data_IF_144189445178
#
_entry.id   IF_144189445178
#
_cell.length_a   1.000
_cell.length_b   1.000
_cell.length_c   1.000
_cell.angle_alpha   90.00
_cell.angle_beta   90.00
_cell.angle_gamma   90.00
#
_symmetry.space_group_name_H-M   'P 1'
#
loop_
_entity.id
_entity.type
_entity.pdbx_description
1 polymer ?
#
# COMPACT_ATOMS: atom_id res chain seq x y z
N UNK A 1 -27.21 6.16 16.89
CA UNK A 1 -27.31 5.48 15.82
C UNK A 1 -28.02 6.50 14.59
N UNK A 2 -26.88 7.34 13.98
CA UNK A 2 -26.82 8.14 12.61
C UNK A 2 -26.25 7.61 11.30
N UNK A 3 -26.56 6.48 11.02
CA UNK A 3 -26.12 6.05 9.50
C UNK A 3 -25.96 7.37 8.69
N UNK A 4 -24.26 7.55 8.83
CA UNK A 4 -23.88 8.36 8.25
C UNK A 4 -23.99 7.89 6.36
N UNK A 5 -24.59 8.22 5.49
CA UNK A 5 -24.85 8.10 4.22
C UNK A 5 -23.74 7.99 3.61
N UNK A 6 -22.73 6.82 3.04
CA UNK A 6 -22.01 7.38 2.25
C UNK A 6 -21.59 7.87 1.27
N UNK A 7 -20.83 9.43 1.34
CA UNK A 7 -20.63 10.57 0.77
C UNK A 7 -19.96 9.89 -0.42
N UNK A 8 -20.30 10.04 -1.79
CA UNK A 8 -19.36 10.16 -3.23
C UNK A 8 -19.29 11.70 -3.54
N UNK A 9 -17.96 11.89 -3.35
CA UNK A 9 -18.18 13.01 -4.33
C UNK A 9 -17.66 13.28 -5.42
N UNK A 10 -17.39 12.12 -6.04
CA UNK A 10 -17.36 12.08 -7.68
C UNK A 10 -18.35 12.67 -8.38
N UNK A 11 -19.32 12.29 -7.55
CA UNK A 11 -20.90 12.10 -8.69
C UNK A 11 -20.71 11.06 -9.23
N UNK A 12 -20.14 10.08 -9.18
CA UNK A 12 -20.76 8.54 -9.79
C UNK A 12 -21.51 8.12 -9.09
N UNK A 13 -23.27 7.73 -10.20
CA UNK A 13 -24.33 7.22 -9.46
C UNK A 13 -23.79 6.00 -9.40
N UNK A 14 -22.82 5.39 -9.53
CA UNK A 14 -22.84 3.62 -9.81
C UNK A 14 -21.35 3.07 -9.15
N UNK A 15 -21.20 2.28 -8.15
CA UNK A 15 -19.71 2.25 -7.45
C UNK A 15 -18.78 1.78 -8.48
N UNK A 16 -17.67 1.99 -8.23
CA UNK A 16 -16.46 1.13 -9.34
C UNK A 16 -16.32 -0.24 -9.00
N UNK A 17 -16.38 -1.07 -9.89
CA UNK A 17 -16.02 -2.35 -9.55
C UNK A 17 -15.00 -2.64 -10.53
N UNK A 18 -14.13 -3.43 -10.06
CA UNK A 18 -13.08 -3.97 -10.35
C UNK A 18 -14.04 -5.32 -11.74
N UNK A 19 -13.28 -5.93 -12.65
CA UNK A 19 -14.11 -6.65 -13.69
C UNK A 19 -13.73 -7.94 -12.88
N UNK A 20 -14.85 -8.70 -13.21
CA UNK A 20 -15.03 -10.13 -13.23
C UNK A 20 -13.52 -11.08 -12.99
N UNK A 21 -13.10 -11.41 -12.77
CA UNK A 21 -11.65 -12.96 -13.06
C UNK A 21 -12.16 -13.82 -14.01
N UNK A 22 -11.64 -13.64 -15.46
CA UNK A 22 -11.53 -14.77 -16.05
C UNK A 22 -10.60 -15.42 -16.23
N UNK A 23 -10.64 -16.48 -15.76
CA UNK A 23 -9.70 -17.61 -16.36
C UNK A 23 -8.52 -17.24 -17.93
N UNK A 24 -7.17 -17.32 -17.43
CA UNK A 24 -6.19 -17.23 -18.65
C UNK A 24 -5.05 -18.51 -17.99
N UNK A 25 -4.82 -18.80 -19.00
CA UNK A 25 -3.30 -19.64 -19.32
C UNK A 25 -3.53 -21.09 -18.47
N UNK A 26 -4.90 -21.64 -18.43
CA UNK A 26 -4.83 -22.72 -18.09
C UNK A 26 -4.85 -22.46 -15.84
N UNK A 27 -4.77 -21.76 -15.67
CA UNK A 27 -4.36 -21.24 -13.92
C UNK A 27 -5.79 -22.03 -13.41
N UNK A 28 -5.42 -22.70 -12.24
CA UNK A 28 -6.33 -22.96 -11.27
C UNK A 28 -6.68 -21.87 -10.56
N UNK A 29 -5.77 -20.77 -10.18
CA UNK A 29 -6.20 -19.57 -9.49
C UNK A 29 -5.38 -18.13 -10.31
N UNK A 30 -5.52 -17.34 -9.92
CA UNK A 30 -5.37 -16.03 -11.20
C UNK A 30 -3.55 -15.96 -10.44
N UNK A 31 -2.92 -15.36 -10.83
CA UNK A 31 -1.28 -15.05 -10.51
C UNK A 31 -1.45 -13.54 -10.40
N UNK A 32 -1.23 -13.47 -8.92
CA UNK A 32 -1.19 -11.74 -8.80
C UNK A 32 0.83 -11.39 -8.65
N UNK A 33 1.13 -10.55 -9.26
CA UNK A 33 2.41 -9.71 -8.84
C UNK A 33 2.26 -8.65 -8.39
N UNK A 34 2.96 -8.67 -7.05
CA UNK A 34 3.30 -7.08 -6.37
C UNK A 34 5.16 -6.60 -6.82
N UNK A 35 5.21 -5.55 -7.42
CA UNK A 35 6.70 -5.01 -7.92
C UNK A 35 7.46 -3.90 -6.91
N UNK A 36 8.20 -4.03 -5.87
CA UNK A 36 8.78 -3.31 -5.60
C UNK A 36 9.79 -2.84 -6.22
N UNK A 37 10.34 -1.41 -6.23
CA UNK A 37 12.06 -0.99 -6.56
C UNK A 37 12.62 -1.58 -5.36
N UNK A 38 14.00 -1.65 -5.56
CA UNK A 38 14.44 -2.18 -4.11
C UNK A 38 14.77 -0.85 -3.19
N UNK A 39 14.74 0.18 -3.79
CA UNK A 39 14.77 1.28 -2.46
C UNK A 39 13.94 2.55 -3.09
N UNK A 40 13.09 3.00 -2.11
CA UNK A 40 12.35 3.76 -2.19
C UNK A 40 10.81 3.51 -2.24
N UNK A 41 10.45 2.30 -2.38
CA UNK A 41 9.02 1.72 -2.29
C UNK A 41 8.18 1.97 -1.09
N UNK A 42 6.94 2.61 -1.25
CA UNK A 42 5.89 2.89 -0.19
C UNK A 42 5.86 1.49 0.29
N UNK A 43 5.70 1.49 1.85
CA UNK A 43 5.95 0.23 2.23
C UNK A 43 4.04 -0.45 2.54
N UNK A 44 3.67 0.62 2.59
CA UNK A 44 2.35 0.19 3.05
C UNK A 44 1.35 -0.08 1.70
N UNK A 45 1.63 0.60 0.71
CA UNK A 45 1.33 0.45 -0.60
C UNK A 45 1.61 -1.51 -1.40
N UNK A 46 3.07 -1.48 -0.97
CA UNK A 46 3.45 -2.93 -1.15
C UNK A 46 2.95 -4.20 -0.36
N UNK A 47 2.63 -3.96 1.03
CA UNK A 47 2.52 -4.77 1.90
C UNK A 47 1.42 -5.10 2.15
N UNK A 48 0.29 -4.24 2.13
CA UNK A 48 -0.92 -4.41 1.99
C UNK A 48 -1.96 -5.03 0.82
N UNK A 49 -1.62 -4.73 -0.48
CA UNK A 49 -2.08 -6.23 -1.27
C UNK A 49 -1.37 -7.11 -1.62
N UNK A 50 -0.31 -7.18 -1.05
CA UNK A 50 0.47 -8.26 -0.76
C UNK A 50 -0.23 -9.25 0.32
N UNK A 51 -0.28 -8.43 1.33
CA UNK A 51 -1.25 -9.63 2.86
C UNK A 51 -2.82 -9.34 2.12
N UNK A 52 -3.30 -8.84 1.96
CA UNK A 52 -4.35 -9.08 1.82
C UNK A 52 -4.49 -10.32 1.06
N UNK A 53 -4.57 -10.13 -0.48
CA UNK A 53 -3.95 -11.31 -1.57
C UNK A 53 -3.83 -12.42 -1.11
N UNK A 54 -2.52 -12.30 -0.10
CA UNK A 54 -2.04 -14.05 0.51
C UNK A 54 -2.88 -14.52 1.38
N UNK A 55 -3.55 -13.64 2.27
CA UNK A 55 -4.39 -14.32 3.74
C UNK A 55 -5.88 -14.85 2.56
N UNK A 56 -5.93 -13.87 1.54
CA UNK A 56 -7.36 -14.25 0.59
C UNK A 56 -7.47 -15.84 0.42
N UNK A 57 -6.26 -16.72 -0.42
CA UNK A 57 -6.30 -17.52 -0.92
C UNK A 57 -7.02 -17.76 -2.14
N UNK A 58 -7.23 -16.87 -2.48
CA UNK A 58 -8.07 -17.09 -3.69
C UNK A 58 -6.89 -16.88 -5.27
N UNK A 59 -5.54 -16.61 -4.68
CA UNK A 59 -4.67 -16.08 -5.97
C UNK A 59 -3.50 -16.65 -5.52
N UNK A 60 -2.49 -17.14 -6.49
CA UNK A 60 -1.39 -17.22 -6.14
C UNK A 60 -0.40 -16.15 -6.38
N UNK A 61 -0.01 -15.30 -4.87
CA UNK A 61 0.63 -14.05 -4.85
C UNK A 61 2.35 -14.50 -4.95
N UNK A 62 2.98 -13.26 -5.78
CA UNK A 62 4.29 -13.41 -5.79
C UNK A 62 5.10 -12.26 -5.22
N UNK A 63 5.46 -11.90 -4.55
CA UNK A 63 6.56 -10.39 -4.17
C UNK A 63 7.51 -10.58 -5.14
N UNK A 64 8.03 -9.25 -5.94
CA UNK A 64 8.81 -8.99 -6.90
C UNK A 64 9.52 -7.88 -6.73
N UNK A 65 10.79 -7.85 -6.95
CA UNK A 65 11.70 -7.28 -6.98
C UNK A 65 12.04 -6.57 -8.13
N UNK A 66 12.31 -5.09 -8.68
CA UNK A 66 13.23 -5.33 -9.44
C UNK A 66 14.40 -5.63 -10.39
N UNK A 67 15.59 -5.37 -8.49
CA UNK A 67 16.96 -6.17 -9.13
C UNK A 67 16.81 -7.14 -7.55
N UNK A 68 18.31 -8.08 -7.91
CA UNK A 68 18.76 -9.08 -6.94
C UNK A 68 18.40 -8.25 -6.08
N UNK A 69 18.42 -8.67 -4.67
CA UNK A 69 19.25 -8.37 -3.62
C UNK A 69 17.70 -7.96 -2.20
N UNK A 70 18.34 -7.10 -1.36
CA UNK A 70 17.50 -6.61 -0.46
C UNK A 70 16.64 -5.49 -1.15
N UNK A 71 15.00 -5.28 -0.68
CA UNK A 71 14.07 -4.21 -0.84
C UNK A 71 13.90 -3.32 0.32
N UNK A 72 14.53 -2.30 0.83
CA UNK A 72 13.75 -0.99 1.17
C UNK A 72 13.19 -0.32 1.12
N UNK A 73 12.27 -0.90 1.56
CA UNK A 73 10.59 -0.55 2.01
C UNK A 73 10.39 0.41 3.17
N UNK A 74 10.79 1.91 3.00
CA UNK A 74 11.20 2.52 4.64
C UNK A 74 9.84 2.46 5.13
N UNK A 75 9.88 2.23 6.61
CA UNK A 75 11.86 2.48 7.17
C UNK A 75 12.15 0.65 7.09
N UNK A 76 11.58 0.07 6.44
CA UNK A 76 12.00 -1.67 6.74
C UNK A 76 12.19 -1.76 5.66
N UNK A 77 13.00 -3.02 5.90
CA UNK A 77 13.62 -4.36 4.72
C UNK A 77 13.30 -5.32 4.67
N UNK A 78 13.01 -6.05 2.93
CA UNK A 78 12.45 -7.42 2.94
C UNK A 78 13.03 -8.05 1.80
N UNK A 79 12.66 -9.19 1.79
CA UNK A 79 13.14 -9.97 1.11
C UNK A 79 12.50 -10.67 -0.02
N UNK A 80 12.71 -10.30 -1.20
CA UNK A 80 11.05 -10.87 -2.20
C UNK A 80 11.49 -11.95 -3.38
N UNK A 81 10.58 -12.89 -3.12
CA UNK A 81 10.69 -14.14 -3.52
C UNK A 81 11.23 -14.00 -4.85
N UNK A 82 10.88 -13.17 -5.76
CA UNK A 82 11.16 -12.77 -7.26
C UNK A 82 11.97 -11.87 -7.46
N UNK A 83 12.83 -11.81 -8.79
CA UNK A 83 13.41 -11.01 -9.10
C UNK A 83 12.73 -10.76 -10.78
N UNK A 84 11.74 -9.22 -11.28
CA UNK A 84 11.24 -9.13 -12.69
C UNK A 84 11.98 -10.28 -13.74
N UNK A 85 13.20 -10.30 -14.04
CA UNK A 85 13.61 -11.79 -14.94
C UNK A 85 13.16 -13.09 -14.23
N UNK A 86 13.53 -13.05 -13.15
CA UNK A 86 13.29 -14.92 -12.70
C UNK A 86 11.71 -15.06 -12.63
N UNK A 87 10.81 -14.10 -12.44
CA UNK A 87 9.72 -13.75 -12.26
C UNK A 87 8.78 -14.21 -13.81
N UNK A 88 9.34 -13.31 -15.10
CA UNK A 88 9.11 -13.73 -16.76
C UNK A 88 9.82 -14.90 -17.00
N UNK A 89 10.92 -15.43 -16.48
CA UNK A 89 11.39 -16.59 -16.69
C UNK A 89 9.67 -18.18 -16.50
N UNK A 90 9.77 -17.74 -15.15
CA UNK A 90 8.94 -18.39 -14.56
C UNK A 90 7.37 -18.30 -15.12
N UNK A 91 7.11 -17.46 -15.17
CA UNK A 91 5.61 -16.99 -16.13
C UNK A 91 5.73 -15.99 -17.34
N UNK A 92 5.85 -16.82 -18.14
CA UNK A 92 6.25 -16.11 -19.96
C UNK A 92 4.96 -15.13 -20.28
N UNK A 93 3.57 -15.60 -19.86
CA UNK A 93 2.52 -14.98 -20.14
C UNK A 93 2.36 -13.74 -19.32
N UNK A 94 2.90 -13.82 -18.18
CA UNK A 94 2.88 -12.57 -17.31
C UNK A 94 1.77 -13.08 -15.90
N UNK A 95 1.87 -11.74 -15.33
CA UNK A 95 0.50 -12.08 -13.80
C UNK A 95 -0.90 -11.60 -14.45
N UNK A 96 -2.03 -12.26 -14.02
CA UNK A 96 -3.03 -12.32 -14.49
C UNK A 96 -3.88 -10.40 -13.63
N UNK A 97 -2.94 -10.24 -12.74
CA UNK A 97 -3.24 -8.76 -12.08
C UNK A 97 -1.62 -8.33 -11.40
N UNK A 98 -1.18 -7.22 -11.59
CA UNK A 98 -0.35 -6.24 -11.27
C UNK A 98 -0.20 -5.41 -10.12
N UNK A 99 -0.08 -5.38 -9.10
CA UNK A 99 0.05 -4.25 -8.43
C UNK A 99 1.30 -3.21 -8.10
N UNK A 100 0.81 -2.04 -8.39
CA UNK A 100 2.42 -1.28 -8.71
C UNK A 100 2.30 -0.02 -7.46
N UNK A 101 2.78 -0.34 -6.50
CA UNK A 101 3.09 1.22 -5.60
C UNK A 101 3.51 1.75 -5.58
N UNK A 102 3.25 2.80 -5.05
CA UNK A 102 4.30 4.55 -4.95
C UNK A 102 5.55 3.60 -4.64
N UNK A 103 6.81 4.67 -5.48
CA UNK A 103 8.23 4.30 -5.09
C UNK A 103 8.37 5.42 -5.78
N UNK A 104 9.80 6.28 -4.98
CA UNK A 104 10.36 7.50 -5.08
C UNK A 104 11.05 7.57 -6.60
N UNK A 105 11.60 6.78 -7.26
CA UNK A 105 12.01 7.01 -8.54
C UNK A 105 10.65 5.80 -9.26
N UNK A 106 9.48 7.04 -9.71
CA UNK A 106 8.55 6.56 -10.72
C UNK A 106 9.21 6.37 -11.89
N UNK A 107 10.18 6.78 -12.34
CA UNK A 107 10.77 6.95 -14.17
C UNK A 107 11.92 5.93 -14.17
N UNK A 108 12.12 5.10 -12.73
CA UNK A 108 12.82 4.18 -12.87
C UNK A 108 12.64 3.03 -14.69
N UNK A 109 13.88 2.67 -15.50
CA UNK A 109 13.63 2.24 -16.89
C UNK A 109 12.90 0.86 -16.64
N UNK A 110 13.76 0.17 -15.90
CA UNK A 110 13.53 -0.99 -15.53
C UNK A 110 12.12 -1.54 -15.18
N UNK A 111 11.76 -0.80 -14.11
CA UNK A 111 10.41 -0.55 -13.85
C UNK A 111 9.26 -0.49 -14.63
N UNK A 112 9.65 0.33 -15.36
CA UNK A 112 8.55 1.28 -16.24
C UNK A 112 8.53 0.11 -17.23
N UNK A 113 9.59 -0.37 -18.25
CA UNK A 113 9.80 -1.47 -19.24
C UNK A 113 8.88 -2.96 -18.55
N UNK A 114 8.83 -3.49 -17.34
CA UNK A 114 8.36 -4.66 -16.74
C UNK A 114 6.58 -4.54 -16.99
N UNK A 115 6.30 -3.15 -16.28
CA UNK A 115 5.01 -2.84 -15.70
C UNK A 115 4.48 -3.08 -17.24
N UNK A 116 4.82 -2.17 -18.53
CA UNK A 116 4.58 -1.87 -19.63
C UNK A 116 4.36 -3.65 -20.17
N UNK A 117 5.18 -4.31 -20.00
CA UNK A 117 5.54 -5.74 -20.76
C UNK A 117 4.22 -6.70 -19.92
N UNK A 118 3.79 -6.29 -18.90
CA UNK A 118 2.90 -7.02 -17.90
C UNK A 118 1.50 -6.68 -18.42
N UNK A 119 1.27 -5.11 -18.62
CA UNK A 119 0.29 -4.98 -18.97
C UNK A 119 -0.41 -4.94 -20.89
N UNK A 120 0.95 -5.23 -21.63
CA UNK A 120 1.14 -5.55 -22.71
C UNK A 120 0.64 -7.35 -22.68
N UNK A 121 0.94 -8.09 -21.94
CA UNK A 121 0.35 -9.51 -21.91
C UNK A 121 -0.90 -9.62 -21.40
N UNK A 122 -1.48 -8.51 -21.40
CA UNK A 122 -3.05 -8.23 -20.90
C UNK A 122 -3.47 -8.29 -19.56
N UNK A 123 -1.93 -8.54 -18.54
CA UNK A 123 -2.47 -8.32 -17.47
C UNK A 123 -3.54 -7.03 -16.46
N UNK A 124 -4.28 -6.91 -15.64
CA UNK A 124 -5.26 -5.65 -15.30
C UNK A 124 -3.88 -5.21 -14.06
N UNK A 125 -3.05 -4.08 -14.41
CA UNK A 125 -2.60 -3.41 -13.56
C UNK A 125 -3.34 -2.88 -12.68
N UNK A 126 -3.14 -3.08 -11.81
CA UNK A 126 -3.16 -1.73 -10.16
C UNK A 126 -2.65 -1.03 -9.91
N UNK A 127 -2.76 0.47 -10.21
CA UNK A 127 -1.35 1.07 -9.24
C UNK A 127 -2.14 1.72 -7.83
N UNK A 128 -1.45 2.11 -6.51
CA UNK A 128 -1.89 2.54 -5.42
C UNK A 128 -1.16 3.64 -5.30
N UNK A 129 -1.76 4.68 -4.79
CA UNK A 129 -1.10 5.96 -4.46
C UNK A 129 -0.22 6.26 -5.48
N UNK A 130 0.68 6.88 -5.21
CA UNK A 130 1.71 7.51 -6.35
C UNK A 130 2.17 6.21 -7.16
N UNK A 131 1.51 5.59 -6.91
CA UNK A 131 2.26 4.41 -8.31
C UNK A 131 1.28 4.62 -9.46
N UNK A 132 0.16 5.36 -9.65
CA UNK A 132 -0.17 5.94 -11.14
C UNK A 132 0.76 6.65 -11.42
N UNK A 133 1.84 7.20 -11.16
CA UNK A 133 3.05 7.88 -11.83
C UNK A 133 3.43 7.38 -12.28
N UNK A 134 4.16 5.75 -11.53
CA UNK A 134 4.23 4.59 -12.55
C UNK A 134 3.77 4.18 -14.11
N UNK A 135 2.70 3.85 -13.75
CA UNK A 135 1.42 3.18 -14.83
C UNK A 135 1.71 4.97 -15.76
N UNK A 136 1.00 5.92 -15.11
CA UNK A 136 1.11 6.77 -16.19
C UNK A 136 2.46 7.34 -17.19
N UNK A 137 3.69 6.82 -16.58
CA UNK A 137 4.74 7.04 -17.13
C UNK A 137 5.26 5.98 -18.49
N UNK A 138 4.48 4.61 -18.17
CA UNK A 138 4.39 3.70 -19.37
C UNK A 138 3.10 4.12 -20.38
N UNK A 139 2.77 5.01 -20.55
CA UNK A 139 1.93 5.03 -21.08
C UNK A 139 0.31 4.28 -20.91
N UNK A 140 0.10 3.23 -20.25
CA UNK A 140 -0.98 2.68 -20.02
C UNK A 140 -2.21 3.57 -19.34
N UNK A 141 -2.04 4.70 -19.15
CA UNK A 141 -3.25 4.94 -18.85
C UNK A 141 -3.63 6.06 -19.75
N UNK A 142 -2.70 6.61 -20.69
CA UNK A 142 -3.20 7.66 -21.99
C UNK A 142 -4.38 7.06 -22.51
N UNK A 143 -6.10 8.30 -22.05
CA UNK A 143 -6.78 8.42 -22.89
C UNK A 143 -7.71 7.66 -21.53
N UNK A 144 -7.36 7.10 -20.62
CA UNK A 144 -8.25 6.27 -19.82
C UNK A 144 -8.25 7.16 -18.10
N UNK A 145 -9.08 6.68 -17.79
CA UNK A 145 -9.71 7.22 -16.73
C UNK A 145 -8.88 6.63 -15.38
N UNK A 146 -8.46 7.31 -14.65
CA UNK A 146 -7.35 7.14 -13.35
C UNK A 146 -7.52 7.73 -11.81
N UNK A 147 -7.04 7.86 -10.98
CA UNK A 147 -7.21 8.35 -9.98
C UNK A 147 -5.61 8.34 -8.97
N UNK A 148 -5.38 9.00 -7.87
CA UNK A 148 -3.83 8.79 -7.16
C UNK A 148 -4.73 9.85 -6.03
N UNK A 149 -3.10 9.67 -4.98
CA UNK A 149 -3.44 10.30 -3.87
C UNK A 149 -3.27 11.72 -3.86
N UNK A 150 -4.44 12.22 -3.47
CA UNK A 150 -4.72 13.82 -4.11
C UNK A 150 -3.48 14.70 -3.57
N UNK A 151 -2.46 14.52 -2.54
CA UNK A 151 -1.06 15.18 -2.59
C UNK A 151 0.00 15.26 -3.68
N UNK A 152 -0.91 14.80 -5.03
CA UNK A 152 0.32 15.21 -6.52
C UNK A 152 -0.71 15.62 -7.07
N UNK A 153 -1.87 16.16 -6.95
CA UNK A 153 -3.06 16.52 -8.12
C UNK A 153 -2.52 17.59 -9.13
N UNK A 154 -1.61 18.73 -8.73
CA UNK A 154 -1.49 19.58 -9.54
C UNK A 154 -0.37 19.13 -10.68
N UNK A 155 1.09 18.06 -10.37
CA UNK A 155 1.94 17.72 -10.99
C UNK A 155 1.23 16.60 -11.69
N UNK A 156 0.31 15.77 -10.94
CA UNK A 156 -0.17 14.33 -11.98
C UNK A 156 -0.78 15.10 -13.44
N UNK A 157 -1.80 16.32 -13.23
CA UNK A 157 -2.40 16.67 -13.95
C UNK A 157 -1.37 17.58 -14.87
N UNK A 158 -0.62 18.32 -14.94
CA UNK A 158 0.35 18.61 -15.60
C UNK A 158 0.90 17.67 -16.65
N UNK A 159 2.16 16.49 -15.49
CA UNK A 159 2.65 15.69 -16.02
C UNK A 159 2.49 14.86 -17.29
N UNK A 160 0.89 14.32 -17.24
CA UNK A 160 0.02 13.04 -17.66
C UNK A 160 -1.38 13.78 -18.25
N UNK A 161 -0.96 14.88 -18.86
CA UNK A 161 -2.71 15.66 -19.60
C UNK A 161 -3.50 14.56 -20.33
N UNK A 162 -2.76 13.59 -20.85
CA UNK A 162 -3.81 12.58 -21.76
C UNK A 162 -4.57 11.39 -20.87
N UNK A 163 -3.97 11.48 -19.24
CA UNK A 163 -4.94 10.79 -18.21
C UNK A 163 -6.48 11.32 -17.85
N UNK A 164 -7.45 11.02 -18.05
CA UNK A 164 -8.74 11.52 -17.44
C UNK A 164 -8.99 11.13 -15.83
N UNK A 165 -7.83 12.20 -14.99
CA UNK A 165 -7.84 12.11 -13.56
C UNK A 165 -9.07 12.34 -13.39
N UNK A 166 -9.84 11.38 -12.29
CA UNK A 166 -10.92 11.59 -11.17
C UNK A 166 -10.61 11.92 -9.80
N UNK A 167 -10.95 12.79 -9.56
CA UNK A 167 -10.93 13.26 -7.86
C UNK A 167 -12.16 12.79 -7.32
N UNK A 168 -11.76 12.86 -5.65
CA UNK A 168 -12.84 12.33 -4.96
C UNK A 168 -13.58 10.75 -4.78
N UNK A 169 -11.98 10.04 -5.28
CA UNK A 169 -12.76 8.69 -5.64
C UNK A 169 -11.76 7.81 -5.29
N UNK A 170 -12.41 6.26 -4.46
CA UNK A 170 -10.56 5.49 -3.47
C UNK A 170 -10.29 4.70 -4.78
N UNK A 171 -10.86 4.46 -5.73
CA UNK A 171 -9.95 3.71 -6.79
C UNK A 171 -10.93 3.70 -7.87
N UNK A 172 -10.33 3.82 -9.04
CA UNK A 172 -11.09 3.80 -10.69
C UNK A 172 -10.76 2.52 -11.23
N UNK A 173 -11.63 1.93 -11.91
CA UNK A 173 -11.41 0.36 -12.72
C UNK A 173 -11.80 0.83 -13.91
N UNK A 174 -11.09 1.45 -15.02
CA UNK A 174 -11.57 1.36 -16.61
C UNK A 174 -10.34 0.61 -17.56
N UNK A 175 -11.46 -0.35 -17.25
CA UNK A 175 -11.39 -2.09 -17.91
C UNK A 175 -10.14 -3.08 -16.86
N UNK A 176 -8.70 -2.51 -17.76
CA UNK A 176 -7.42 -3.55 -17.46
C UNK A 176 -6.51 -2.54 -16.68
N UNK A 177 -7.11 -1.46 -16.16
CA UNK A 177 -6.36 -0.33 -15.78
C UNK A 177 -7.43 0.20 -14.35
N UNK A 178 -6.66 -0.06 -13.62
CA UNK A 178 -7.26 -0.04 -12.31
C UNK A 178 -6.27 0.74 -11.31
N UNK A 179 -6.97 2.25 -10.74
CA UNK A 179 -5.69 3.45 -9.77
C UNK A 179 -6.61 3.39 -8.69
N UNK A 180 -5.87 3.15 -7.25
CA UNK A 180 -6.72 3.83 -5.90
C UNK A 180 -5.89 4.74 -5.84
N UNK A 181 -6.26 6.08 -4.90
CA UNK A 181 -5.98 7.25 -4.00
C UNK A 181 -4.84 6.59 -3.61
N UNK A 182 -4.85 7.62 -1.78
CA UNK A 182 -3.77 7.26 -0.80
C UNK A 182 -3.64 6.30 -0.06
N UNK A 183 -2.97 5.87 0.96
CA UNK A 183 -2.51 4.63 1.44
C UNK A 183 -3.93 4.06 2.41
N UNK A 184 -4.76 4.66 2.44
CA UNK A 184 -5.66 4.87 3.02
C UNK A 184 -7.18 3.58 1.99
N UNK A 185 -7.09 3.74 0.78
CA UNK A 185 -7.45 2.97 -0.56
C UNK A 185 -6.89 1.92 -0.81
N UNK A 186 -5.66 1.42 -0.37
CA UNK A 186 -4.90 0.06 -0.50
C UNK A 186 -5.44 -1.06 -0.47
N UNK A 187 -5.97 -1.25 1.37
CA UNK A 187 -6.71 -2.05 1.96
C UNK A 187 -8.23 -2.62 1.32
N UNK A 188 -8.93 -1.39 1.19
CA UNK A 188 -10.13 -1.71 -0.13
C UNK A 188 -10.55 -2.04 -1.44
N UNK A 189 -9.43 -1.10 -2.00
CA UNK A 189 -8.66 -1.58 -3.17
C UNK A 189 -8.43 -3.37 -3.78
N UNK A 190 -7.46 -3.90 -2.97
CA UNK A 190 -7.13 -5.25 -2.57
C UNK A 190 -8.31 -5.79 -2.54
N UNK A 191 -9.18 -5.38 -1.08
CA UNK A 191 -10.78 -5.86 -1.17
C UNK A 191 -11.58 -6.01 -2.70
N UNK A 192 -11.84 -5.06 -2.89
CA UNK A 192 -12.45 -5.00 -4.35
C UNK A 192 -12.27 -6.28 -5.23
N UNK A 193 -10.46 -5.90 -5.46
CA UNK A 193 -10.68 -7.35 -6.06
C UNK A 193 -10.64 -8.33 -5.63
N UNK A 194 -10.43 -9.03 -4.44
CA UNK A 194 -11.03 -9.84 -3.90
C UNK A 194 -12.55 -10.47 -4.39
N UNK A 195 -13.27 -9.88 -4.13
CA UNK A 195 -14.58 -9.33 -4.38
C UNK A 195 -14.57 -9.93 -6.29
N UNK A 196 -14.06 -9.34 -6.79
CA UNK A 196 -13.76 -9.52 -8.35
C UNK A 196 -13.64 -11.09 -8.32
N UNK A 197 -12.40 -11.65 -8.01
CA UNK A 197 -11.81 -12.90 -8.68
C UNK A 197 -12.87 -13.92 -7.56
N UNK A 198 -13.43 -13.63 -6.32
CA UNK A 198 -13.81 -15.05 -5.46
C UNK A 198 -15.47 -14.37 -5.35
N UNK A 199 -15.90 -13.35 -5.16
CA UNK A 199 -17.07 -13.16 -4.99
C UNK A 199 -16.79 -12.46 -3.85
N UNK A 200 -18.58 -11.84 -3.01
CA UNK A 200 -18.61 -10.78 -2.48
C UNK A 200 -18.88 -11.41 -0.62
N UNK A 201 -18.71 -13.14 -0.82
CA UNK A 201 -19.05 -13.44 0.28
C UNK A 201 -17.36 -13.48 1.07
N UNK A 202 -16.40 -13.88 0.04
CA UNK A 202 -15.26 -14.34 0.25
C UNK A 202 -14.21 -12.54 0.31
N UNK A 203 -14.94 -11.70 -0.45
CA UNK A 203 -14.19 -10.57 0.50
C UNK A 203 -14.33 -9.82 1.40
N UNK A 204 -15.77 -10.28 2.24
CA UNK A 204 -16.15 -10.10 3.51
C UNK A 204 -15.84 -10.84 4.78
N UNK A 205 -15.58 -11.76 4.33
CA UNK A 205 -14.22 -12.59 5.26
C UNK A 205 -13.48 -12.01 5.02
N UNK A 206 -12.50 -11.83 4.08
CA UNK A 206 -11.11 -11.34 4.24
C UNK A 206 -11.51 -9.82 5.16
N UNK A 207 -12.19 -8.95 4.29
CA UNK A 207 -12.60 -7.58 5.17
C UNK A 207 -12.98 -7.38 6.76
N UNK A 208 -13.63 -8.52 7.49
CA UNK A 208 -13.24 -8.95 9.13
C UNK A 208 -12.12 -9.20 9.49
N UNK A 209 -11.76 -10.28 8.68
CA UNK A 209 -9.97 -10.55 8.96
C UNK A 209 -8.95 -9.00 9.11
N UNK A 210 -9.18 -8.54 7.79
CA UNK A 210 -8.10 -7.40 8.15
C UNK A 210 -8.78 -6.25 9.11
N UNK A 211 -10.13 -6.22 9.54
CA UNK A 211 -10.90 -5.29 10.17
C UNK A 211 -11.38 -4.10 9.48
N UNK A 212 -11.97 -3.74 8.51
CA UNK A 212 -12.45 -3.09 7.77
C UNK A 212 -14.29 -3.85 7.69
N UNK A 213 -14.90 -2.21 8.00
CA UNK A 213 -16.20 -2.68 7.54
C UNK A 213 -16.80 -2.46 6.24
N UNK A 214 -16.07 -1.89 5.05
CA UNK A 214 -16.12 -0.94 4.11
C UNK A 214 -15.24 -1.15 2.68
N UNK A 215 -15.36 -1.37 1.62
CA UNK A 215 -14.36 -1.19 0.66
C UNK A 215 -14.99 -0.70 -0.83
N UNK A 216 -16.23 0.20 -0.60
CA UNK A 216 -16.49 0.93 -1.42
C UNK A 216 -15.76 1.72 -2.28
N UNK A 217 -15.94 2.25 -3.54
CA UNK A 217 -15.48 3.35 -3.98
C UNK A 217 -15.16 4.53 -3.60
N UNK A 218 -16.10 4.78 -2.61
CA UNK A 218 -16.79 6.34 -2.40
C UNK A 218 -15.27 6.87 -1.78
N UNK A 219 -15.02 8.04 -2.10
CA UNK A 219 -14.03 8.27 -1.12
C UNK A 219 -14.11 10.13 -1.09
N UNK A 220 -13.59 11.06 -0.44
CA UNK A 220 -13.58 12.62 -0.18
C UNK A 220 -12.15 12.66 0.11
N UNK A 221 -11.44 13.15 -1.39
CA UNK A 221 -10.23 13.77 -1.61
C UNK A 221 -9.38 15.11 -0.62
N UNK A 222 -10.97 16.20 -0.85
CA UNK A 222 -10.55 17.32 -0.68
C UNK A 222 -10.89 17.59 0.78
N UNK A 223 -11.38 16.87 1.51
CA UNK A 223 -11.02 16.95 3.00
C UNK A 223 -9.31 16.88 3.56
N UNK A 224 -9.30 16.43 2.79
CA UNK A 224 -7.42 15.90 3.34
C UNK A 224 -6.82 17.16 2.34
N UNK A 225 -6.87 18.09 1.52
CA UNK A 225 -6.57 18.93 0.68
C UNK A 225 -6.55 20.33 1.30
N UNK A 226 -8.15 20.56 2.07
CA UNK A 226 -8.49 21.82 2.92
C UNK A 226 -7.38 21.67 3.92
N UNK A 227 -7.11 20.46 4.43
CA UNK A 227 -6.30 19.93 6.08
C UNK A 227 -5.61 20.21 5.49
N UNK A 228 -4.50 19.74 4.62
CA UNK A 228 -2.88 19.87 4.25
C UNK A 228 -2.46 21.71 4.39
N UNK A 229 -3.30 22.82 3.67
CA UNK A 229 -3.35 23.78 3.63
C UNK A 229 -3.36 24.41 5.02
N UNK A 230 -3.64 23.98 6.20
CA UNK A 230 -3.42 24.16 7.66
C UNK A 230 -2.40 23.18 8.14
N UNK A 231 -1.93 22.59 7.60
CA UNK A 231 -0.97 21.86 8.26
C UNK A 231 0.04 21.90 8.03
N UNK A 232 1.41 22.43 8.97
CA UNK A 232 2.70 22.09 8.54
C UNK A 232 2.84 20.96 8.96
N UNK A 233 3.04 20.27 7.98
CA UNK A 233 4.09 19.38 7.07
C UNK A 233 5.93 19.74 7.61
N UNK A 234 6.46 18.72 8.15
CA UNK A 234 7.74 18.56 8.69
C UNK A 234 8.62 18.69 7.45
N UNK A 235 9.65 19.81 6.89
CA UNK A 235 10.23 19.73 6.25
C UNK A 235 10.86 18.03 5.71
N UNK A 236 11.05 18.35 4.04
CA UNK A 236 11.26 16.96 3.65
C UNK A 236 13.19 16.40 4.27
N UNK A 237 13.21 17.14 4.56
CA UNK A 237 15.23 16.88 5.01
C UNK A 237 15.30 16.89 6.36
N UNK A 238 13.88 16.93 7.18
CA UNK A 238 14.37 17.40 8.85
C UNK A 238 14.08 15.28 9.21
N UNK A 239 15.42 15.35 9.66
CA UNK A 239 15.96 14.47 10.31
C UNK A 239 15.53 13.50 11.57
N UNK A 240 15.57 12.25 11.56
CA UNK A 240 14.73 11.66 12.79
C UNK A 240 15.08 11.81 13.72
N UNK A 241 14.62 12.17 15.31
CA UNK A 241 15.27 12.39 16.74
C UNK A 241 15.14 11.43 16.94
N UNK A 242 14.20 10.49 17.07
CA UNK A 242 14.12 9.25 18.40
C UNK A 242 13.67 7.87 17.34
N UNK A 243 14.40 7.33 17.44
CA UNK A 243 14.52 5.70 17.08
C UNK A 243 13.66 4.85 18.01
N UNK A 244 12.55 4.54 17.37
CA UNK A 244 11.46 3.19 17.94
C UNK A 244 11.76 2.22 17.87
N UNK A 245 11.58 1.15 18.58
CA UNK A 245 11.84 -0.37 18.40
C UNK A 245 10.10 -1.07 18.46
N UNK A 246 10.23 -1.57 17.10
CA UNK A 246 8.74 -2.83 17.30
C UNK A 246 9.44 -3.99 17.08
N UNK A 247 8.84 -4.32 17.98
CA UNK A 247 9.32 -6.22 18.54
C UNK A 247 8.92 -7.62 17.40
N UNK A 248 9.53 -7.76 16.81
CA UNK A 248 8.75 -8.56 15.89
C UNK A 248 9.31 -10.46 16.00
N UNK A 249 8.81 -10.77 15.01
CA UNK A 249 8.98 -12.31 15.52
C UNK A 249 8.33 -13.34 14.07
N UNK A 250 8.96 -14.08 13.90
CA UNK A 250 8.27 -15.15 12.66
C UNK A 250 6.64 -15.35 12.79
N UNK A 251 5.86 -14.89 11.86
CA UNK A 251 4.65 -15.10 11.80
C UNK A 251 3.82 -13.92 12.44
N UNK A 252 4.44 -12.90 12.53
CA UNK A 252 3.55 -11.47 13.00
C UNK A 252 3.19 -10.86 11.86
N UNK A 253 1.87 -10.33 11.41
CA UNK A 253 1.25 -10.09 10.98
C UNK A 253 1.63 -8.79 9.68
N UNK A 254 2.12 -8.97 8.42
CA UNK A 254 2.72 -7.92 7.64
C UNK A 254 1.64 -6.76 7.70
N UNK A 255 0.85 -6.80 7.55
CA UNK A 255 -0.26 -5.71 7.51
C UNK A 255 0.36 -4.69 8.66
N UNK A 256 0.16 -5.15 9.97
CA UNK A 256 0.40 -4.64 11.53
C UNK A 256 1.57 -3.98 10.93
N UNK A 257 2.70 -4.60 10.77
CA UNK A 257 3.67 -4.18 11.36
C UNK A 257 3.75 -3.29 10.20
N UNK A 258 3.59 -3.01 8.72
CA UNK A 258 3.94 -2.00 8.08
C UNK A 258 3.18 -0.99 7.93
N UNK A 259 1.89 -1.19 8.16
CA UNK A 259 1.15 0.35 9.15
C UNK A 259 1.79 0.76 10.32
N UNK A 260 1.72 0.33 11.51
CA UNK A 260 2.84 0.27 12.48
C UNK A 260 3.81 1.39 11.76
N UNK A 261 4.63 0.89 11.64
CA UNK A 261 5.86 1.09 11.31
C UNK A 261 6.27 2.38 10.47
N UNK A 262 5.19 2.61 8.97
CA UNK A 262 5.24 3.74 8.00
C UNK A 262 4.74 4.69 9.16
N UNK A 263 3.13 4.62 9.84
CA UNK A 263 3.04 5.58 10.32
C UNK A 263 3.28 6.66 11.43
N UNK A 264 4.57 5.83 12.31
CA UNK A 264 5.97 6.80 13.09
C UNK A 264 6.58 7.13 12.33
N UNK A 265 7.29 6.42 11.57
CA UNK A 265 8.23 7.43 10.27
C UNK A 265 7.41 8.56 9.98
N UNK A 266 6.31 8.69 9.16
CA UNK A 266 5.40 9.76 8.71
C UNK A 266 6.30 11.25 9.39
N UNK A 267 6.38 11.04 10.64
CA UNK A 267 6.19 11.62 12.02
C UNK A 267 6.91 13.12 11.61
N UNK A 268 8.53 12.51 11.02
CA UNK A 268 9.44 13.08 10.44
C UNK A 268 10.29 13.79 11.88
N UNK A 269 10.14 12.93 13.04
CA UNK A 269 10.31 12.80 14.32
C UNK A 269 11.14 11.28 14.55
N UNK A 270 10.35 10.40 14.38
CA UNK A 270 10.47 9.33 14.41
C UNK A 270 11.16 8.58 13.60
N UNK A 271 12.19 7.33 13.40
CA UNK A 271 12.10 6.31 12.89
C UNK A 271 12.11 4.91 13.23
N UNK A 272 11.28 4.11 13.09
CA UNK A 272 10.62 3.19 13.21
C UNK A 272 12.00 1.48 12.69
N UNK A 273 12.14 0.61 13.52
CA UNK A 273 13.24 -0.04 13.62
C UNK A 273 12.49 -1.40 14.17
N UNK A 274 12.65 -2.73 13.07
CA UNK A 274 12.23 -3.98 13.67
C UNK A 274 13.38 -4.61 13.99
N UNK A 275 12.88 -4.60 15.23
CA UNK A 275 13.47 -5.25 16.16
C UNK A 275 13.38 -6.81 16.68
N UNK A 276 14.59 -7.86 16.28
CA UNK A 276 13.86 -9.04 16.64
C UNK A 276 15.16 -9.54 17.33
N UNK A 277 14.99 -10.58 18.08
CA UNK A 277 15.98 -11.54 18.77
C UNK A 277 17.53 -12.10 17.96
N UNK A 278 17.44 -11.92 16.61
CA UNK A 278 18.23 -12.15 15.76
C UNK A 278 18.48 -11.68 14.41
N UNK A 279 19.66 -11.21 13.71
CA UNK A 279 19.75 -11.17 12.36
C UNK A 279 19.02 -11.60 11.66
N UNK A 280 18.55 -12.95 11.61
CA UNK A 280 18.03 -13.88 10.64
C UNK A 280 17.16 -13.58 9.88
N UNK A 281 16.81 -13.72 8.61
CA UNK A 281 15.18 -13.30 8.15
C UNK A 281 14.08 -13.91 8.76
N UNK A 282 13.42 -13.45 8.60
CA UNK A 282 12.04 -13.56 9.48
C UNK A 282 11.08 -14.19 8.32
N UNK A 283 10.09 -14.88 8.25
CA UNK A 283 8.93 -15.36 8.08
C UNK A 283 7.64 -14.43 8.43
N UNK A 284 6.79 -13.93 7.98
CA UNK A 284 5.65 -13.20 8.31
C UNK A 284 4.70 -13.87 8.04
N UNK A 285 3.68 -13.55 8.93
CA UNK A 285 2.24 -14.48 8.76
C UNK A 285 1.76 -14.95 6.87
N UNK A 286 1.89 -14.22 6.28
CA UNK A 286 1.40 -14.80 4.56
C UNK A 286 3.01 -14.82 3.94
N UNK A 287 3.74 -14.99 3.95
CA UNK A 287 5.57 -15.32 3.36
C UNK A 287 6.27 -14.09 2.84
N UNK A 288 5.89 -13.08 3.54
CA UNK A 288 6.70 -12.30 3.29
C UNK A 288 7.63 -12.10 4.33
N UNK A 289 9.44 -12.23 3.84
CA UNK A 289 10.21 -12.28 4.22
C UNK A 289 10.89 -10.72 4.94
N UNK A 290 10.99 -10.36 6.22
CA UNK A 290 11.90 -9.32 6.51
C UNK A 290 13.26 -9.83 6.82
N UNK A 291 13.64 -8.68 7.34
CA UNK A 291 15.04 -8.48 7.36
C UNK A 291 15.20 -7.42 8.89
N UNK A 292 15.35 -8.15 9.80
CA UNK A 292 15.52 -6.88 11.06
C UNK A 292 16.54 -5.96 10.87
N UNK A 293 15.92 -4.89 11.47
CA UNK A 293 16.85 -3.76 11.47
C UNK A 293 17.73 -3.54 12.58
N UNK A 294 17.35 -4.67 13.81
CA UNK A 294 18.01 -4.73 15.18
C UNK A 294 18.16 -5.49 15.86
N UNK A 295 18.93 -5.88 16.46
CA UNK A 295 18.86 -7.42 17.67
C UNK A 295 18.52 -6.66 18.83
N UNK A 296 17.21 -7.40 19.38
CA UNK A 296 16.90 -7.26 21.20
C UNK A 296 18.16 -7.23 21.83
N UNK A 297 18.63 -5.98 22.85
CA UNK A 297 19.87 -6.35 23.44
C UNK A 297 20.96 -6.23 22.90
N UNK A 298 20.95 -5.58 21.61
CA UNK A 298 22.12 -5.51 21.03
C UNK A 298 22.62 -3.94 20.72
N UNK A 299 23.97 -4.00 20.05
CA UNK A 299 24.47 -2.81 20.66
C UNK A 299 24.20 -1.46 20.21
N UNK A 300 23.15 -1.37 19.50
CA UNK A 300 22.11 -0.31 19.16
C UNK A 300 21.13 -0.38 19.41
N UNK A 301 20.73 0.12 20.97
CA UNK A 301 19.62 0.93 21.33
C UNK A 301 18.76 1.57 20.77
N UNK A 302 17.04 1.38 20.87
CA UNK A 302 16.33 2.04 20.94
C UNK A 302 15.85 3.06 21.74
N UNK A 303 15.34 4.59 21.30
CA UNK A 303 14.85 5.16 22.51
C UNK A 303 13.74 4.66 23.24
N UNK A 304 12.53 4.14 22.38
CA UNK A 304 11.54 3.77 23.30
C UNK A 304 11.10 2.46 22.12
N UNK A 305 10.29 1.33 22.72
CA UNK A 305 10.65 0.09 22.52
C UNK A 305 8.51 0.54 22.77
N UNK A 306 7.85 -0.47 21.39
CA UNK A 306 6.63 -0.83 21.48
C UNK A 306 6.04 -2.01 21.99
N UNK A 307 4.80 -2.48 22.90
CA UNK A 307 4.21 -3.70 23.06
C UNK A 307 4.24 -4.86 21.57
N UNK A 308 4.84 -5.68 22.00
CA UNK A 308 4.59 -6.78 20.75
C UNK A 308 3.53 -6.55 19.41
N UNK A 309 3.44 -7.15 18.56
CA UNK A 309 2.32 -6.95 17.71
C UNK A 309 1.25 -8.02 18.05
N UNK A 310 -0.09 -7.40 17.47
CA UNK A 310 -0.72 -8.28 17.94
C UNK A 310 -1.53 -8.74 16.71
N UNK A 311 -1.86 -9.79 16.24
CA UNK A 311 -2.30 -9.83 14.99
C UNK A 311 -3.82 -9.40 14.65
N UNK A 312 -4.30 -9.74 15.76
CA UNK A 312 -5.66 -9.09 15.73
C UNK A 312 -5.94 -7.81 15.69
N UNK A 313 -5.01 -6.69 15.05
CA UNK A 313 -5.12 -5.36 15.00
C UNK A 313 -4.65 -4.76 13.71
N UNK A 314 -4.14 -5.36 12.46
CA UNK A 314 -3.65 -5.31 11.28
C UNK A 314 -4.90 -3.65 11.14
N UNK A 315 -6.12 -3.27 11.10
CA UNK A 315 -6.61 -1.93 10.97
C UNK A 315 -6.39 -0.85 12.11
N UNK A 316 -6.64 -1.40 12.78
CA UNK A 316 -6.34 -0.63 14.41
C UNK A 316 -4.68 -0.22 14.67
N UNK A 317 -3.62 -0.80 13.40
CA UNK A 317 -2.42 -0.78 14.51
C UNK A 317 -2.13 1.17 13.98
N UNK A 318 -2.81 1.56 12.66
CA UNK A 318 -2.89 2.64 12.27
C UNK A 318 -3.74 3.33 13.51
N UNK A 319 -5.22 3.58 13.72
CA UNK A 319 -5.27 4.36 15.06
C UNK A 319 -4.68 4.11 16.39
N UNK A 320 -4.40 3.42 16.67
CA UNK A 320 -3.19 2.72 18.22
C UNK A 320 -2.27 4.08 18.03
N UNK A 321 -1.48 3.42 16.57
CA UNK A 321 -0.35 4.40 16.30
C UNK A 321 -0.60 5.94 16.52
N UNK A 322 -1.15 6.85 15.78
CA UNK A 322 -1.82 7.97 15.46
C UNK A 322 -2.23 8.42 17.16
N UNK A 323 -2.93 7.59 17.88
CA UNK A 323 -3.55 7.77 19.30
C UNK A 323 -2.21 8.17 20.46
N UNK A 324 -1.20 7.59 20.41
CA UNK A 324 0.09 7.30 20.70
C UNK A 324 0.86 8.40 20.31
N UNK A 325 0.86 8.78 18.94
CA UNK A 325 1.31 9.57 18.10
C UNK A 325 1.06 11.49 19.28
N UNK A 326 -0.66 10.95 18.96
CA UNK A 326 -1.23 12.21 19.72
C UNK A 326 -0.50 12.56 21.02
N UNK A 327 -0.74 11.01 21.63
CA UNK A 327 -0.53 11.94 23.13
C UNK A 327 0.91 12.24 23.40
N UNK A 328 2.10 11.42 21.93
CA UNK A 328 3.60 12.06 22.91
C UNK A 328 4.00 13.35 21.90
N UNK A 329 3.49 13.42 20.57
CA UNK A 329 3.76 14.43 19.60
C UNK A 329 2.71 15.69 19.58
N UNK A 330 1.64 15.41 20.34
CA UNK A 330 0.43 16.57 20.47
C UNK A 330 -0.30 16.45 19.12
N UNK A 331 -1.67 16.66 19.05
CA UNK A 331 -2.78 16.20 18.07
C UNK A 331 -2.67 16.43 16.84
N UNK A 332 -1.89 17.96 16.30
CA UNK A 332 -1.12 18.79 15.28
C UNK A 332 0.10 17.51 14.48
N UNK A 333 0.51 16.41 15.15
CA UNK A 333 1.83 15.97 14.77
C UNK A 333 0.73 14.55 14.04
N UNK A 334 -0.06 14.07 15.28
CA UNK A 334 -1.08 12.91 14.64
C UNK A 334 -2.01 12.99 13.35
N UNK A 335 -2.31 14.34 13.39
CA UNK A 335 -2.86 14.98 12.21
C UNK A 335 -2.39 15.32 10.73
N UNK A 336 -0.92 15.49 10.81
CA UNK A 336 0.06 15.52 9.79
C UNK A 336 0.29 14.23 9.34
N UNK A 337 0.58 13.43 10.48
CA UNK A 337 0.66 11.77 9.48
C UNK A 337 -1.44 11.33 8.92
N UNK A 338 -1.80 11.24 9.80
CA UNK A 338 -3.16 11.16 9.27
C UNK A 338 -3.42 11.83 7.76
N UNK A 339 -3.81 12.62 8.03
CA UNK A 339 -3.47 13.36 6.01
C UNK A 339 -2.47 12.48 5.32
N UNK A 340 -1.15 12.30 5.25
CA UNK A 340 -0.59 11.74 4.75
C UNK A 340 -0.95 10.11 4.25
N UNK A 341 -1.50 9.72 4.82
CA UNK A 341 -1.99 8.34 5.18
C UNK A 341 -3.76 8.16 4.76
N UNK A 342 -4.05 9.16 4.68
CA UNK A 342 -5.58 9.82 3.81
C UNK A 342 -6.82 9.21 4.81
N UNK A 343 -6.52 9.17 5.98
CA UNK A 343 -7.30 8.19 6.85
C UNK A 343 -8.19 9.41 7.61
N UNK A 344 -9.81 8.46 7.52
CA UNK A 344 -10.81 9.68 7.72
C UNK A 344 -11.07 9.54 9.48
N UNK A 345 -10.56 8.69 9.91
CA UNK A 345 -10.75 8.61 11.43
C UNK A 345 -10.25 9.31 12.31
N UNK A 346 -11.44 9.76 13.65
CA UNK A 346 -10.99 10.72 14.22
C UNK A 346 -9.09 10.35 15.04
N UNK A 347 -8.73 11.41 15.07
CA UNK A 347 -7.64 11.41 15.76
C UNK A 347 -8.11 11.96 17.46
N UNK A 348 -7.99 10.85 18.23
CA UNK A 348 -7.93 11.47 19.77
C UNK A 348 -7.55 12.08 20.48
#
# INVERSE_FOLDING_TARGET
MTSSAAFDASGNPNPEKIARYQARFGRAKPLVAVVGLNEGTIISDFVIPYGVMARSGVADVVSVSVKPGPVKMQPLTFELQSTIDAFDKRYPEGADYLFVPAVENFSDPDLLKWVKSQGDKGGTVISICFGALVVASTGLFDGHRATSHYGNEEMRAVRFPKVKWEKNIRYVADGKRVSSAGVSASMPTSIALVEAIAGPEKAAEVARDVGIDSWSSRHDSDMFQAEAAEAGMPPADQQPQVTLGIPVKAGDDEIALALTAETYSRTGITMAFAVAASKAPLRLAHGLVLLPDRVAGGPDPVDRTLAPLDASQATRALGMSLADISKTYGRQAARNVALFMEYPGPIE
#
